data_IF_792446446410
#
_entry.id   IF_792446446410
#
_cell.length_a   1.000
_cell.length_b   1.000
_cell.length_c   1.000
_cell.angle_alpha   90.00
_cell.angle_beta   90.00
_cell.angle_gamma   90.00
#
_symmetry.space_group_name_H-M   'P 1'
#
loop_
_entity.id
_entity.type
_entity.pdbx_description
1 polymer ?
#
# COMPACT_ATOMS: atom_id res chain seq x y z
N UNK A 1 -9.66 -27.12 14.84
CA UNK A 1 -8.51 -25.92 14.90
C UNK A 1 -9.07 -24.64 14.77
N UNK A 2 -8.86 -23.74 15.24
CA UNK A 2 -9.06 -22.21 14.48
C UNK A 2 -7.86 -21.54 14.48
N UNK A 3 -7.26 -21.72 12.89
CA UNK A 3 -6.54 -21.08 12.87
C UNK A 3 -6.37 -19.49 12.82
N UNK A 4 -5.47 -18.91 14.10
CA UNK A 4 -5.47 -17.24 13.67
C UNK A 4 -4.64 -16.98 13.47
N UNK A 5 -4.76 -16.48 11.95
CA UNK A 5 -3.89 -15.64 11.01
C UNK A 5 -3.31 -14.42 11.93
N UNK A 6 -2.22 -14.37 12.39
CA UNK A 6 -1.90 -12.61 12.97
C UNK A 6 -2.01 -11.69 11.75
N UNK A 7 -3.18 -11.65 10.89
CA UNK A 7 -2.44 -10.36 10.14
C UNK A 7 -2.37 -8.98 10.81
N UNK A 8 -1.81 -8.10 10.29
CA UNK A 8 -1.97 -6.64 10.83
C UNK A 8 -3.01 -6.24 10.68
N UNK A 9 -3.17 -5.33 11.46
CA UNK A 9 -4.97 -5.39 11.28
C UNK A 9 -4.85 -3.76 11.21
N UNK A 10 -4.34 -2.75 11.48
CA UNK A 10 -3.94 -1.27 11.01
C UNK A 10 -2.83 -0.98 9.53
N UNK A 11 -3.55 0.35 9.45
CA UNK A 11 -2.75 0.23 7.92
C UNK A 11 -1.37 0.85 7.99
N UNK A 12 -0.81 1.01 9.37
CA UNK A 12 0.28 1.48 10.20
C UNK A 12 1.16 0.20 10.48
N UNK A 13 0.38 -0.97 10.63
CA UNK A 13 0.87 -1.96 10.65
C UNK A 13 1.74 -2.72 9.39
N UNK A 14 0.37 -2.66 8.49
CA UNK A 14 0.52 -2.66 6.99
C UNK A 14 2.17 -2.70 6.17
N UNK A 15 1.80 -0.94 6.71
CA UNK A 15 3.31 -0.21 5.71
C UNK A 15 4.53 -0.61 6.53
N UNK A 16 4.61 -0.46 8.11
CA UNK A 16 5.63 -1.30 8.42
C UNK A 16 6.03 -2.69 8.13
N UNK A 17 5.12 -3.45 7.62
CA UNK A 17 5.88 -4.87 7.04
C UNK A 17 5.81 -5.12 5.75
N UNK A 18 6.12 -3.86 5.17
CA UNK A 18 6.12 -3.38 3.68
C UNK A 18 5.22 -3.74 2.81
N UNK A 19 3.88 -3.47 3.04
CA UNK A 19 2.47 -3.70 2.67
C UNK A 19 2.39 -2.40 1.93
N UNK A 20 1.35 -2.24 0.57
CA UNK A 20 0.85 -0.91 0.52
C UNK A 20 -0.56 -1.74 -0.10
N UNK A 21 -1.64 -1.16 0.79
CA UNK A 21 -2.58 -0.69 0.61
C UNK A 21 -3.32 0.18 0.26
N UNK A 22 -4.10 -0.14 -1.47
CA UNK A 22 -4.72 0.62 -2.33
C UNK A 22 -6.35 1.00 -2.45
N UNK A 23 -7.09 1.83 -1.68
CA UNK A 23 -8.12 1.56 -1.42
C UNK A 23 -8.87 2.02 -2.39
N UNK A 24 -9.82 1.80 -3.50
CA UNK A 24 -10.79 2.21 -5.09
C UNK A 24 -10.95 3.27 -4.41
N UNK A 25 -11.26 4.51 -5.10
CA UNK A 25 -11.94 5.99 -4.77
C UNK A 25 -12.77 6.64 -6.19
N UNK A 26 -12.32 6.05 -7.21
CA UNK A 26 -12.74 5.92 -8.56
C UNK A 26 -12.31 4.64 -9.29
N UNK A 27 -12.97 5.02 -10.95
CA UNK A 27 -12.52 4.02 -11.98
C UNK A 27 -11.03 4.33 -12.61
N UNK A 28 -10.10 3.52 -12.10
CA UNK A 28 -8.77 3.84 -12.45
C UNK A 28 -8.24 5.01 -11.38
N UNK A 29 -8.77 5.18 -10.11
CA UNK A 29 -8.12 6.24 -8.85
C UNK A 29 -8.01 4.90 -7.58
N UNK A 30 -7.44 4.96 -7.10
CA UNK A 30 -6.78 4.39 -5.89
C UNK A 30 -6.12 5.07 -4.90
N UNK A 31 -6.59 5.20 -3.53
CA UNK A 31 -5.75 6.04 -2.21
C UNK A 31 -4.89 4.64 -2.10
N UNK A 32 -3.43 5.08 -1.78
CA UNK A 32 -2.53 4.98 -0.75
C UNK A 32 -2.75 5.01 0.60
N UNK A 33 -3.42 3.98 1.36
CA UNK A 33 -3.88 4.70 2.88
C UNK A 33 -2.87 4.17 3.73
N UNK A 34 -1.50 3.64 3.08
CA UNK A 34 -0.47 2.97 3.74
C UNK A 34 1.03 4.44 3.42
N UNK A 35 0.93 5.02 2.49
CA UNK A 35 1.97 6.07 1.80
C UNK A 35 2.98 6.48 2.43
N UNK A 36 3.80 6.36 2.38
CA UNK A 36 4.98 6.72 2.65
C UNK A 36 5.81 8.26 2.54
N UNK A 37 6.35 9.06 3.14
CA UNK A 37 6.65 10.00 2.61
C UNK A 37 7.74 10.27 1.26
N UNK A 38 7.32 11.01 0.84
CA UNK A 38 7.27 11.50 -1.08
C UNK A 38 6.68 9.93 -1.83
N UNK A 39 5.89 9.17 -1.16
CA UNK A 39 5.04 8.60 -1.89
C UNK A 39 3.89 8.92 -2.60
N UNK A 40 3.16 9.16 -3.77
CA UNK A 40 1.84 9.58 -3.93
C UNK A 40 0.90 9.13 -3.27
N UNK A 41 -0.14 10.08 -2.57
CA UNK A 41 -1.54 9.42 -1.61
C UNK A 41 -2.35 8.96 -2.92
N UNK A 42 -2.60 9.37 -4.05
CA UNK A 42 -3.11 8.54 -5.07
C UNK A 42 -2.38 8.05 -6.30
N UNK A 43 -2.90 6.93 -6.26
CA UNK A 43 -2.46 5.54 -7.49
C UNK A 43 -3.15 6.24 -8.61
N UNK A 44 -2.99 6.43 -9.84
CA UNK A 44 -3.98 6.48 -11.03
C UNK A 44 -3.33 5.19 -11.85
N UNK A 45 -4.40 4.46 -12.87
CA UNK A 45 -4.12 4.08 -13.99
C UNK A 45 -3.49 4.72 -14.61
N UNK A 46 -2.55 3.64 -15.40
CA UNK A 46 -1.57 4.40 -16.26
C UNK A 46 -0.74 5.71 -16.18
N UNK A 47 -0.17 6.43 -15.04
CA UNK A 47 0.65 6.65 -14.27
C UNK A 47 1.81 6.21 -13.46
N UNK A 48 2.65 5.67 -14.25
CA UNK A 48 3.88 4.48 -13.23
C UNK A 48 4.40 5.91 -12.21
N UNK A 49 4.66 7.34 -12.40
CA UNK A 49 5.09 8.06 -11.34
C UNK A 49 4.03 8.14 -10.10
N UNK A 50 2.91 7.57 -10.38
CA UNK A 50 2.23 7.73 -9.22
C UNK A 50 2.59 6.27 -8.37
N UNK A 51 2.83 4.83 -8.78
CA UNK A 51 3.00 3.89 -8.32
C UNK A 51 3.99 3.51 -6.89
N UNK A 52 3.66 3.14 -6.25
CA UNK A 52 4.53 2.49 -4.86
C UNK A 52 5.95 2.08 -5.05
N UNK A 53 7.03 3.02 -4.88
CA UNK A 53 8.57 2.56 -4.76
C UNK A 53 8.84 1.13 -4.15
N UNK A 54 8.28 -0.23 -4.59
CA UNK A 54 8.21 -1.45 -4.24
C UNK A 54 9.99 -1.75 -4.04
N UNK A 55 11.24 -0.95 -5.10
CA UNK A 55 12.62 -1.59 -4.33
C UNK A 55 12.92 -1.05 -2.81
N UNK A 56 12.01 0.18 -2.57
CA UNK A 56 12.94 1.13 -1.35
C UNK A 56 12.04 0.38 -0.04
N UNK A 57 10.81 -0.34 -0.47
CA UNK A 57 9.65 -1.18 0.62
C UNK A 57 10.34 -2.55 0.38
N UNK A 58 10.43 -3.43 -0.50
CA UNK A 58 11.13 -4.89 -0.21
C UNK A 58 12.31 -4.93 -0.17
N UNK A 59 13.30 -5.43 0.30
CA UNK A 59 14.14 -6.18 0.71
C UNK A 59 14.60 -7.52 1.01
N UNK A 60 15.62 -8.55 -0.37
CA UNK A 60 16.17 -9.68 0.46
C UNK A 60 16.47 -9.64 1.56
#
# INVERSE_FOLDING_TARGET
>A
SRFYVSAPKGDTELRDKGFTKLVRRDDGVYENVTARDGESRYVRQGKPETLPNLKKIIRD
#
